data_IF_926988681587
#
_entry.id   IF_926988681587
#
_cell.length_a   1.000
_cell.length_b   1.000
_cell.length_c   1.000
_cell.angle_alpha   90.00
_cell.angle_beta   90.00
_cell.angle_gamma   90.00
#
_symmetry.space_group_name_H-M   'P 1'
#
loop_
_entity.id
_entity.type
_entity.pdbx_description
1 polymer ?
#
# COMPACT_ATOMS: atom_id res chain seq x y z
N UNK A 1 0.09 4.37 16.33
CA UNK A 1 0.23 3.09 16.23
C UNK A 1 -0.70 2.85 15.18
N UNK A 2 -1.86 2.99 15.32
CA UNK A 2 -2.66 2.54 14.61
C UNK A 2 -2.66 2.86 13.14
N UNK A 3 -1.95 4.43 13.06
CA UNK A 3 -2.35 4.76 11.74
C UNK A 3 -1.29 4.42 10.65
N UNK A 4 -0.28 3.25 11.07
CA UNK A 4 0.63 2.70 10.21
C UNK A 4 0.17 1.38 9.77
N UNK A 5 -0.53 0.64 10.42
CA UNK A 5 -1.92 -0.06 9.62
C UNK A 5 -2.79 0.02 8.95
N UNK A 6 -3.39 1.43 9.10
CA UNK A 6 -4.10 1.72 8.52
C UNK A 6 -4.01 2.54 7.18
N UNK A 7 -2.45 2.86 7.32
CA UNK A 7 -1.79 4.08 6.10
C UNK A 7 -2.16 3.81 4.75
N UNK A 8 -2.29 2.49 3.81
CA UNK A 8 -2.35 2.64 2.70
C UNK A 8 -3.86 2.62 2.49
N UNK A 9 -4.69 3.28 3.17
CA UNK A 9 -6.23 3.14 2.96
C UNK A 9 -5.97 4.96 3.41
N UNK A 10 -5.54 5.69 3.60
CA UNK A 10 -5.56 6.80 4.30
C UNK A 10 -5.17 8.26 3.45
N UNK A 11 -4.18 7.39 2.56
CA UNK A 11 -3.22 8.22 1.65
C UNK A 11 -4.46 9.80 1.40
N UNK A 12 -5.41 9.47 0.93
CA UNK A 12 -6.01 10.68 0.47
C UNK A 12 -6.92 11.14 1.70
N UNK A 13 -7.14 10.94 2.78
CA UNK A 13 -7.51 10.86 4.34
C UNK A 13 -6.51 11.86 5.11
N UNK A 14 -6.06 12.83 4.35
CA UNK A 14 -4.93 13.37 5.29
C UNK A 14 -5.35 14.24 6.46
N UNK A 15 -6.55 14.54 6.60
CA UNK A 15 -7.23 15.02 7.80
C UNK A 15 -7.85 14.39 8.44
N UNK A 16 -8.10 14.29 9.95
CA UNK A 16 -9.23 13.36 10.61
C UNK A 16 -9.04 11.99 10.58
N UNK A 17 -8.42 11.78 10.06
CA UNK A 17 -8.28 10.03 10.04
C UNK A 17 -8.07 9.63 11.34
N UNK A 18 -8.95 8.89 11.84
CA UNK A 18 -9.19 8.18 13.63
C UNK A 18 -10.28 6.78 13.03
N UNK A 19 -9.72 5.89 12.44
CA UNK A 19 -10.14 4.66 12.48
C UNK A 19 -10.72 3.74 13.89
N UNK A 20 -10.08 4.16 14.89
CA UNK A 20 -10.77 3.79 16.12
C UNK A 20 -11.74 4.54 16.61
N UNK A 21 -11.20 5.73 16.36
CA UNK A 21 -12.57 6.50 17.06
C UNK A 21 -13.60 7.10 16.57
N UNK A 22 -13.76 6.72 14.85
CA UNK A 22 -14.44 6.62 14.14
C UNK A 22 -15.80 5.36 14.35
N UNK A 23 -15.01 4.19 14.80
CA UNK A 23 -15.37 2.88 14.65
C UNK A 23 -16.01 2.90 16.20
N UNK A 24 -15.55 3.56 17.18
CA UNK A 24 -15.86 3.83 18.80
C UNK A 24 -17.46 4.68 18.60
N UNK A 25 -17.19 5.81 17.81
CA UNK A 25 -18.23 6.26 17.64
C UNK A 25 -19.70 6.03 17.07
N UNK A 26 -19.28 5.49 16.11
CA UNK A 26 -20.57 4.23 15.26
C UNK A 26 -21.19 3.44 16.04
N UNK A 27 -20.61 2.89 17.28
CA UNK A 27 -20.56 2.04 18.05
C UNK A 27 -21.82 2.44 18.67
N UNK A 28 -21.10 3.81 19.69
CA UNK A 28 -22.22 4.38 20.24
C UNK A 28 -23.26 5.31 19.95
N UNK A 29 -22.92 6.00 18.90
CA UNK A 29 -24.41 5.84 18.09
C UNK A 29 -25.33 5.22 17.58
N UNK A 30 -24.50 3.66 17.66
CA UNK A 30 -25.86 2.82 17.19
C UNK A 30 -25.71 2.66 15.61
N UNK A 31 -24.80 3.61 14.71
CA UNK A 31 -24.11 3.37 13.27
C UNK A 31 -23.31 2.46 12.77
N UNK A 32 -23.02 1.28 14.06
CA UNK A 32 -22.15 0.51 13.40
C UNK A 32 -22.35 -0.60 12.71
N UNK A 33 -22.97 -2.28 13.43
CA UNK A 33 -23.16 -3.06 12.80
C UNK A 33 -24.89 -3.35 13.16
N UNK A 34 -25.04 -3.83 12.19
CA UNK A 34 -27.03 -4.83 12.30
C UNK A 34 -26.92 -5.44 13.19
N UNK A 35 -27.76 -4.91 14.54
CA UNK A 35 -27.95 -5.76 15.65
C UNK A 35 -27.02 -5.12 16.82
N UNK A 36 -25.70 -4.42 16.42
CA UNK A 36 -25.02 -4.02 17.31
C UNK A 36 -25.42 -2.87 18.09
N UNK A 37 -25.85 -2.50 19.66
CA UNK A 37 -25.74 -1.87 20.56
C UNK A 37 -24.82 -1.26 21.12
N UNK A 38 -24.71 0.04 21.99
CA UNK A 38 -24.01 0.53 22.82
C UNK A 38 -22.41 0.70 22.32
N UNK A 39 -22.09 1.22 23.38
CA UNK A 39 -20.18 1.04 23.22
C UNK A 39 -19.44 0.28 22.57
N UNK A 40 -18.26 0.46 22.08
CA UNK A 40 -17.30 -0.33 21.48
C UNK A 40 -16.75 -1.31 22.49
N UNK A 41 -16.58 -2.90 22.48
CA UNK A 41 -16.29 -3.42 23.65
C UNK A 41 -15.05 -3.88 23.04
N UNK A 42 -13.81 -4.28 23.73
CA UNK A 42 -12.67 -4.37 23.21
C UNK A 42 -11.70 -4.00 24.65
N UNK A 43 -12.12 -4.91 25.36
CA UNK A 43 -11.70 -5.41 26.67
C UNK A 43 -10.04 -5.87 27.03
N UNK A 44 -9.29 -6.31 26.08
CA UNK A 44 -8.11 -6.59 25.94
C UNK A 44 -7.39 -5.42 25.94
N UNK A 45 -7.80 -4.78 24.67
CA UNK A 45 -7.53 -3.47 24.10
C UNK A 45 -7.41 -2.35 25.41
N UNK A 46 -8.66 -1.96 25.83
CA UNK A 46 -8.74 -1.18 26.78
C UNK A 46 -7.60 -1.16 27.87
N UNK A 47 -7.87 -2.84 28.72
CA UNK A 47 -6.65 -3.12 29.39
C UNK A 47 -5.15 -2.26 29.19
N UNK A 48 -4.70 -2.70 27.86
CA UNK A 48 -4.01 -2.11 27.18
C UNK A 48 -3.67 -0.72 27.21
N UNK A 49 -4.93 -0.15 27.40
CA UNK A 49 -4.62 1.62 27.16
C UNK A 49 -5.15 2.24 25.82
N UNK A 50 -5.64 1.73 24.83
CA UNK A 50 -6.01 1.95 23.82
C UNK A 50 -7.02 3.35 23.53
N UNK A 51 -7.92 3.06 24.75
CA UNK A 51 -8.68 4.14 24.86
C UNK A 51 -8.08 5.44 25.14
N UNK A 52 -6.88 5.15 25.80
CA UNK A 52 -6.22 6.48 26.52
C UNK A 52 -5.55 7.20 25.81
N UNK A 53 -4.72 6.11 24.83
CA UNK A 53 -4.18 6.63 23.44
C UNK A 53 -4.88 7.11 22.71
N UNK A 54 -6.05 6.78 22.25
CA UNK A 54 -6.83 7.87 21.68
C UNK A 54 -7.28 8.73 21.46
N UNK A 55 -8.06 8.97 22.81
CA UNK A 55 -7.69 10.41 23.61
C UNK A 55 -6.98 11.38 23.48
N UNK A 56 -5.29 11.35 23.68
CA UNK A 56 -4.12 12.04 23.64
C UNK A 56 -3.86 12.19 22.19
N UNK A 57 -4.44 11.07 21.18
CA UNK A 57 -4.22 11.69 19.80
C UNK A 57 -5.17 12.54 19.25
N UNK A 58 -6.31 12.19 19.68
CA UNK A 58 -7.47 13.24 19.01
C UNK A 58 -8.22 13.97 19.65
N UNK A 59 -8.05 13.94 21.16
CA UNK A 59 -8.97 14.71 21.88
C UNK A 59 -10.46 14.41 22.42
N UNK A 60 -11.07 12.77 21.12
CA UNK A 60 -12.32 12.68 21.66
C UNK A 60 -12.35 12.08 22.86
N UNK A 61 -13.80 12.31 23.27
CA UNK A 61 -14.42 11.69 24.75
C UNK A 61 -15.03 10.35 23.98
N UNK A 62 -13.53 9.36 24.55
CA UNK A 62 -14.68 7.88 24.73
C UNK A 62 -14.40 7.41 26.24
N UNK A 63 -14.69 6.63 26.63
CA UNK A 63 -15.17 5.54 27.82
C UNK A 63 -13.76 5.49 28.40
N UNK A 64 -13.99 6.46 29.92
CA UNK A 64 -12.90 5.86 30.81
C UNK A 64 -12.86 4.75 31.30
N UNK A 65 -11.18 4.03 31.33
CA UNK A 65 -10.91 3.06 31.89
C UNK A 65 -9.57 3.30 32.90
N UNK A 66 -10.17 3.11 34.19
CA UNK A 66 -9.02 3.92 35.16
C UNK A 66 -8.46 2.54 35.38
N UNK A 67 -8.10 1.06 34.90
CA UNK A 67 -7.18 0.24 35.21
C UNK A 67 -6.81 0.14 34.02
N UNK A 68 -5.48 0.97 33.64
CA UNK A 68 -4.76 0.32 32.16
C UNK A 68 -3.39 -0.58 33.02
N UNK A 69 -3.50 -1.26 32.63
CA UNK A 69 -2.03 -2.64 33.06
C UNK A 69 -1.20 -2.49 31.65
N UNK A 70 -1.17 -2.16 31.06
CA UNK A 70 -0.23 -1.88 29.52
C UNK A 70 0.54 -0.31 29.75
N UNK A 71 1.53 -0.16 29.43
CA UNK A 71 2.11 0.95 28.77
C UNK A 71 1.62 1.52 27.67
N UNK A 72 1.50 3.02 27.02
CA UNK A 72 0.71 3.28 25.73
C UNK A 72 1.57 4.64 25.42
N UNK A 73 1.39 4.77 24.48
CA UNK A 73 2.03 6.17 24.01
C UNK A 73 1.11 6.61 22.52
N UNK A 74 1.32 7.85 22.17
CA UNK A 74 0.95 8.34 20.89
C UNK A 74 2.60 9.06 19.98
N UNK A 75 2.43 8.57 19.08
CA UNK A 75 3.38 8.54 17.97
C UNK A 75 3.35 9.53 16.51
N UNK A 76 3.49 10.79 16.53
CA UNK A 76 3.09 11.95 15.17
C UNK A 76 4.26 11.57 14.33
N UNK A 77 3.21 10.55 12.82
CA UNK A 77 4.05 10.57 12.10
C UNK A 77 4.91 12.22 11.34
N UNK A 78 6.17 12.04 10.94
CA UNK A 78 7.25 12.70 11.09
C UNK A 78 7.66 12.87 9.12
N UNK A 79 7.48 12.05 8.73
CA UNK A 79 7.50 11.62 7.17
C UNK A 79 6.30 12.39 6.50
N UNK A 80 7.08 12.52 5.49
CA UNK A 80 5.84 13.58 3.77
C UNK A 80 5.36 12.57 3.30
N UNK A 81 5.53 11.07 3.10
CA UNK A 81 4.45 10.19 2.62
C UNK A 81 3.56 9.51 3.79
N UNK A 82 2.18 9.24 3.28
CA UNK A 82 1.11 8.65 3.95
C UNK A 82 0.90 7.18 3.41
N UNK A 83 1.31 6.64 3.13
CA UNK A 83 1.66 5.09 2.79
C UNK A 83 1.82 4.12 3.64
N UNK A 84 1.83 2.59 3.52
CA UNK A 84 1.98 1.58 4.29
C UNK A 84 3.59 1.70 4.17
N UNK A 85 4.20 1.73 3.18
CA UNK A 85 5.92 1.39 3.54
C UNK A 85 5.99 2.74 4.13
N UNK A 86 5.78 4.04 3.52
CA UNK A 86 6.66 5.22 4.85
C UNK A 86 6.03 4.94 6.33
N UNK A 87 4.66 4.25 6.57
CA UNK A 87 4.82 4.30 7.69
C UNK A 87 5.19 3.04 8.89
N UNK A 88 5.25 1.69 8.04
CA UNK A 88 6.21 0.77 8.35
C UNK A 88 7.61 1.07 8.66
N UNK A 89 8.69 2.12 7.61
CA UNK A 89 9.76 2.64 7.44
C UNK A 89 10.28 3.81 8.97
N UNK A 90 9.35 3.73 9.03
CA UNK A 90 9.34 5.21 10.34
C UNK A 90 9.35 4.38 11.53
N UNK A 91 8.69 3.27 11.64
CA UNK A 91 8.50 2.59 12.71
C UNK A 91 9.94 2.27 13.41
N UNK A 92 10.45 2.14 12.06
CA UNK A 92 11.95 1.46 12.17
C UNK A 92 12.85 2.23 12.51
N UNK A 93 12.27 3.21 12.42
CA UNK A 93 13.76 4.14 12.16
C UNK A 93 13.92 4.85 10.81
N UNK A 94 13.08 4.66 10.08
CA UNK A 94 13.84 5.66 8.88
C UNK A 94 12.48 6.67 8.77
N UNK A 95 13.23 7.82 8.70
CA UNK A 95 11.74 8.97 8.34
C UNK A 95 12.53 9.69 6.85
N UNK A 96 11.10 9.64 5.75
CA UNK A 96 11.33 9.66 4.56
C UNK A 96 10.95 11.51 4.66
N UNK A 97 11.75 12.24 4.99
CA UNK A 97 11.46 13.50 5.14
C UNK A 97 11.50 14.64 3.79
N UNK A 98 11.90 14.17 2.53
CA UNK A 98 11.26 14.11 1.18
C UNK A 98 10.01 13.88 -0.07
N UNK A 99 9.26 12.91 0.69
CA UNK A 99 8.25 12.35 0.88
C UNK A 99 8.55 11.24 -1.02
N UNK A 100 7.15 10.61 -1.86
CA UNK A 100 6.95 10.06 -2.63
C UNK A 100 6.78 10.53 -3.98
N UNK A 101 7.39 10.88 -5.00
CA UNK A 101 6.72 10.60 -6.40
C UNK A 101 4.96 10.62 -6.94
N UNK A 102 4.32 11.75 -6.95
CA UNK A 102 2.93 10.88 -7.44
C UNK A 102 3.31 11.86 -9.02
N UNK A 103 2.11 10.76 -9.26
CA UNK A 103 2.15 11.02 -11.10
C UNK A 103 0.72 11.95 -11.31
N UNK A 104 1.08 13.07 -11.71
CA UNK A 104 0.19 13.67 -12.52
C UNK A 104 -1.40 13.45 -12.98
N UNK A 105 -2.54 14.04 -12.93
CA UNK A 105 -3.59 13.36 -13.15
C UNK A 105 -3.68 13.92 -14.83
N UNK A 106 -3.35 13.52 -15.95
CA UNK A 106 -3.25 13.87 -17.19
C UNK A 106 -2.97 12.14 -18.26
N UNK A 107 -3.33 12.57 -19.22
CA UNK A 107 -3.22 11.45 -20.44
C UNK A 107 -2.07 11.75 -21.31
N UNK A 108 -1.01 10.85 -21.43
CA UNK A 108 -0.50 9.68 -20.79
C UNK A 108 0.33 10.23 -19.77
N UNK A 109 0.15 9.36 -18.43
CA UNK A 109 0.24 9.40 -17.18
C UNK A 109 2.07 9.62 -16.65
N UNK A 110 2.54 8.49 -17.38
CA UNK A 110 3.86 8.09 -17.03
C UNK A 110 4.76 9.35 -18.24
N UNK A 111 5.86 9.82 -17.64
CA UNK A 111 7.15 9.85 -18.48
C UNK A 111 7.30 9.51 -19.77
N UNK A 112 7.62 10.38 -20.96
CA UNK A 112 7.66 8.97 -22.20
C UNK A 112 9.37 8.47 -22.13
N UNK A 113 10.14 9.02 -21.47
CA UNK A 113 11.46 8.45 -21.48
C UNK A 113 11.04 7.23 -20.77
N UNK A 114 10.82 7.13 -19.64
CA UNK A 114 10.31 6.00 -18.67
C UNK A 114 9.69 4.52 -19.37
N UNK A 115 9.01 5.54 -19.91
CA UNK A 115 7.92 4.43 -20.94
C UNK A 115 8.95 3.60 -22.38
N UNK A 116 9.61 4.51 -22.81
CA UNK A 116 10.14 4.09 -23.79
C UNK A 116 11.77 3.22 -23.20
N UNK A 117 11.81 3.25 -22.00
CA UNK A 117 12.99 2.47 -21.71
C UNK A 117 12.75 1.23 -20.71
N UNK A 118 11.18 1.11 -20.34
CA UNK A 118 10.42 -0.21 -20.03
C UNK A 118 10.27 -0.87 -21.22
N UNK A 119 9.50 -0.54 -21.94
CA UNK A 119 8.83 -1.01 -23.40
C UNK A 119 10.49 -1.85 -23.75
N UNK A 120 11.60 -1.23 -23.86
CA UNK A 120 13.09 -1.59 -24.82
C UNK A 120 13.44 -2.60 -24.06
N UNK A 121 13.76 -2.39 -22.23
CA UNK A 121 14.05 -3.52 -21.46
C UNK A 121 13.56 -4.72 -21.34
N UNK A 122 11.73 -4.48 -20.76
CA UNK A 122 11.32 -5.71 -21.10
C UNK A 122 11.07 -6.33 -22.09
N UNK A 123 11.45 -5.61 -23.10
CA UNK A 123 11.07 -6.43 -24.55
C UNK A 123 9.95 -6.73 -24.84
N UNK A 124 9.09 -5.86 -24.76
CA UNK A 124 7.63 -5.35 -25.05
C UNK A 124 7.42 -4.81 -26.42
N UNK A 125 6.45 -5.47 -27.52
CA UNK A 125 6.15 -4.34 -28.24
C UNK A 125 5.76 -3.38 -28.25
N UNK A 126 5.07 -3.03 -26.77
CA UNK A 126 4.24 -1.28 -26.66
C UNK A 126 3.66 -2.01 -25.03
N UNK A 127 2.97 -0.76 -24.77
CA UNK A 127 1.96 -0.59 -23.47
C UNK A 127 0.51 -0.46 -23.77
N UNK A 128 -0.31 -0.87 -22.85
CA UNK A 128 -1.46 -0.36 -22.86
C UNK A 128 -1.97 0.54 -21.49
N UNK A 129 -3.18 1.49 -21.69
CA UNK A 129 -3.28 1.85 -20.34
C UNK A 129 -2.67 3.38 -20.33
N UNK A 130 -1.36 3.48 -19.57
CA UNK A 130 -0.76 4.51 -19.40
C UNK A 130 -1.72 5.65 -19.08
N UNK A 131 -2.54 5.68 -17.84
CA UNK A 131 -3.30 6.61 -17.30
C UNK A 131 -3.87 6.22 -15.82
N UNK A 132 -4.20 6.68 -14.89
CA UNK A 132 -5.12 6.82 -13.94
C UNK A 132 -6.06 6.11 -13.76
N UNK A 133 -5.98 4.54 -13.42
CA UNK A 133 -7.53 3.88 -12.93
C UNK A 133 -7.14 3.14 -12.13
N UNK A 134 -8.48 2.84 -11.54
CA UNK A 134 -8.55 1.05 -10.74
C UNK A 134 -8.55 0.12 -11.14
N UNK A 135 -7.84 -1.07 -10.36
CA UNK A 135 -7.18 -2.21 -11.31
C UNK A 135 -7.88 -3.06 -11.93
N UNK A 136 -9.54 -2.98 -11.72
CA UNK A 136 -10.58 -4.01 -12.03
C UNK A 136 -11.25 -3.39 -13.25
N UNK A 137 -11.41 -1.48 -13.54
CA UNK A 137 -12.05 -1.00 -14.36
C UNK A 137 -10.93 -1.23 -15.72
N UNK A 138 -9.72 -0.91 -15.31
CA UNK A 138 -8.52 -1.14 -16.63
C UNK A 138 -8.32 -2.21 -17.56
N UNK A 139 -8.48 -3.55 -16.34
CA UNK A 139 -8.48 -4.95 -17.02
C UNK A 139 -9.67 -5.38 -17.53
N UNK A 140 -11.14 -4.79 -17.40
CA UNK A 140 -12.13 -4.62 -18.30
C UNK A 140 -12.22 -3.64 -19.63
N UNK A 141 -11.41 -2.80 -19.74
CA UNK A 141 -10.82 -1.89 -20.52
C UNK A 141 -9.64 -2.54 -21.28
N UNK A 142 -8.88 -3.16 -21.36
CA UNK A 142 -7.91 -3.62 -21.90
C UNK A 142 -7.27 -5.27 -21.79
N UNK A 143 -8.04 -5.65 -21.22
CA UNK A 143 -7.88 -7.08 -20.47
C UNK A 143 -7.84 -7.94 -22.25
N UNK A 144 -8.86 -7.63 -23.58
CA UNK A 144 -9.18 -8.56 -24.51
C UNK A 144 -7.81 -8.03 -25.42
N UNK A 145 -7.40 -6.35 -25.23
CA UNK A 145 -6.54 -6.05 -26.40
C UNK A 145 -5.04 -6.66 -25.83
N UNK A 146 -5.15 -6.88 -24.27
CA UNK A 146 -3.94 -7.37 -23.46
C UNK A 146 -3.15 -8.92 -24.22
N UNK A 147 -4.74 -9.73 -24.26
CA UNK A 147 -4.70 -11.04 -24.83
C UNK A 147 -4.61 -10.90 -26.64
N UNK A 148 -4.74 -10.27 -27.12
CA UNK A 148 -4.48 -10.08 -28.61
C UNK A 148 -2.71 -9.71 -28.75
N UNK A 149 -2.37 -8.29 -28.20
CA UNK A 149 -1.08 -7.82 -28.08
C UNK A 149 0.10 -8.33 -27.89
N UNK A 150 -0.47 -8.84 -26.78
CA UNK A 150 0.61 -9.14 -25.32
C UNK A 150 1.24 -7.97 -24.74
N UNK A 151 0.63 -6.60 -25.01
CA UNK A 151 1.68 -5.48 -24.41
C UNK A 151 1.14 -5.52 -22.79
N UNK A 152 1.67 -5.25 -22.04
CA UNK A 152 1.14 -5.51 -20.60
C UNK A 152 0.30 -3.51 -20.49
N UNK A 153 -0.39 -4.11 -19.74
CA UNK A 153 -1.04 -2.59 -18.83
C UNK A 153 -0.51 -2.10 -17.92
N UNK A 154 -0.24 -1.21 -18.48
CA UNK A 154 0.75 -0.06 -17.25
C UNK A 154 0.01 0.83 -16.59
N UNK A 155 -0.33 1.32 -15.34
CA UNK A 155 -1.20 2.38 -14.86
C UNK A 155 -0.70 2.69 -13.34
N UNK A 156 -1.63 3.55 -12.92
CA UNK A 156 -1.50 4.18 -11.88
C UNK A 156 -2.75 4.52 -10.76
N UNK A 157 -2.18 4.66 -9.86
CA UNK A 157 -3.58 5.35 -8.49
C UNK A 157 -3.02 6.40 -8.00
N UNK A 158 -3.89 6.88 -7.23
CA UNK A 158 -3.45 8.23 -6.59
C UNK A 158 -2.12 7.80 -5.71
N UNK A 159 -1.74 6.62 -5.46
CA UNK A 159 -0.54 6.56 -4.69
C UNK A 159 1.08 7.02 -5.67
N UNK A 160 1.84 6.87 -4.85
CA UNK A 160 3.23 7.08 -5.38
C UNK A 160 3.31 5.57 -5.55
N UNK A 161 2.96 4.97 -7.40
CA UNK A 161 2.78 3.50 -7.82
C UNK A 161 3.04 3.46 -9.30
N UNK A 162 3.53 2.50 -9.52
CA UNK A 162 3.19 1.96 -11.16
C UNK A 162 2.77 0.60 -11.17
N UNK A 163 1.46 -0.04 -11.13
CA UNK A 163 0.76 -1.01 -11.43
C UNK A 163 0.99 -1.31 -12.55
N UNK A 164 1.46 -2.49 -13.18
CA UNK A 164 1.47 -3.36 -14.60
C UNK A 164 0.35 -4.72 -14.49
N UNK A 165 -0.23 -4.63 -15.17
CA UNK A 165 -1.32 -6.04 -15.05
C UNK A 165 -0.92 -7.20 -16.21
N UNK A 166 -1.51 -7.89 -16.21
CA UNK A 166 -1.13 -8.86 -17.38
C UNK A 166 -1.57 -10.01 -16.90
N UNK A 167 -1.99 -10.93 -18.05
CA UNK A 167 -2.67 -12.14 -18.26
C UNK A 167 -1.92 -13.55 -17.88
N UNK A 168 -2.08 -13.82 -16.88
CA UNK A 168 -0.85 -15.38 -16.22
C UNK A 168 -0.64 -16.22 -17.05
N UNK A 169 -1.63 -16.94 -18.01
CA UNK A 169 -0.85 -17.67 -19.16
C UNK A 169 -0.66 -17.46 -20.50
N UNK A 170 -0.83 -16.02 -20.77
CA UNK A 170 -0.84 -15.57 -22.59
C UNK A 170 0.39 -14.96 -22.20
N UNK A 171 0.70 -13.77 -21.09
CA UNK A 171 2.08 -13.32 -21.12
C UNK A 171 3.05 -14.05 -19.95
N UNK A 172 2.53 -14.60 -19.47
CA UNK A 172 3.20 -15.36 -17.99
C UNK A 172 3.93 -14.96 -17.18
N UNK A 173 3.56 -15.14 -15.69
CA UNK A 173 3.51 -15.03 -14.40
C UNK A 173 5.20 -14.25 -14.27
N UNK A 174 5.92 -15.27 -14.74
CA UNK A 174 7.03 -14.54 -14.31
C UNK A 174 7.58 -13.80 -15.49
N UNK A 175 7.44 -13.71 -16.58
CA UNK A 175 7.62 -12.37 -17.38
C UNK A 175 6.89 -10.69 -17.04
N UNK A 176 5.70 -11.11 -16.18
CA UNK A 176 5.15 -10.13 -15.72
C UNK A 176 6.05 -9.62 -14.49
N UNK A 177 6.79 -10.61 -13.37
CA UNK A 177 7.51 -10.11 -12.18
C UNK A 177 9.09 -10.04 -13.00
N UNK A 178 9.16 -10.10 -14.02
CA UNK A 178 10.70 -9.67 -14.52
C UNK A 178 10.38 -8.39 -15.32
N UNK A 179 9.25 -7.95 -15.75
CA UNK A 179 8.92 -6.49 -16.16
C UNK A 179 8.98 -5.81 -15.00
N UNK A 180 7.95 -5.93 -13.90
CA UNK A 180 8.12 -4.91 -12.65
C UNK A 180 9.34 -4.89 -12.04
N UNK A 181 10.33 -5.76 -11.91
CA UNK A 181 11.80 -5.88 -11.80
C UNK A 181 12.24 -4.45 -12.33
N UNK A 182 12.51 -5.00 -13.69
CA UNK A 182 13.28 -3.25 -14.50
C UNK A 182 11.96 -1.85 -14.31
N UNK A 183 10.65 -2.10 -14.15
CA UNK A 183 9.93 -1.41 -13.91
C UNK A 183 10.73 -0.26 -13.07
N UNK A 184 11.05 -1.27 -11.03
CA UNK A 184 11.29 -1.11 -10.46
C UNK A 184 12.85 -0.21 -10.25
N UNK A 185 13.29 -0.90 -11.09
CA UNK A 185 14.93 0.07 -11.67
C UNK A 185 14.87 1.55 -12.48
N UNK A 186 13.69 1.36 -13.16
CA UNK A 186 13.71 2.39 -14.11
C UNK A 186 12.65 3.86 -13.33
N UNK A 187 11.95 3.36 -12.37
CA UNK A 187 11.08 4.51 -11.50
C UNK A 187 11.86 4.79 -10.51
N UNK A 188 12.95 4.30 -10.30
CA UNK A 188 13.32 4.44 -8.56
C UNK A 188 14.08 5.37 -8.71
N UNK A 189 14.62 5.91 -10.15
CA UNK A 189 15.33 7.40 -10.40
C UNK A 189 13.79 8.98 -10.12
N UNK A 190 12.68 8.37 -10.50
CA UNK A 190 11.31 9.56 -10.29
C UNK A 190 11.24 9.22 -8.87
N UNK A 191 11.63 8.75 -7.77
CA UNK A 191 11.11 8.50 -6.42
C UNK A 191 9.93 7.10 -5.67
N UNK A 192 9.92 6.61 -7.25
CA UNK A 192 8.45 6.09 -7.11
C UNK A 192 8.42 5.04 -6.34
N UNK A 193 7.33 4.77 -5.12
CA UNK A 193 7.82 4.02 -3.73
C UNK A 193 7.42 2.04 -3.83
N UNK A 194 7.03 2.41 -5.35
CA UNK A 194 6.37 1.05 -5.77
C UNK A 194 5.87 0.64 -6.97
N UNK A 195 6.35 -0.76 -7.36
CA UNK A 195 5.80 -1.08 -8.49
C UNK A 195 5.27 -2.53 -7.98
N UNK A 196 3.88 -2.37 -8.94
CA UNK A 196 2.73 -3.67 -8.30
C UNK A 196 2.51 -4.54 -9.44
N UNK A 197 3.12 -5.50 -9.40
CA UNK A 197 2.46 -7.13 -10.40
C UNK A 197 1.11 -7.03 -10.18
N UNK A 198 0.04 -7.28 -11.23
CA UNK A 198 -1.23 -7.25 -11.36
C UNK A 198 -1.72 -8.07 -11.97
N UNK A 199 -1.28 -9.83 -11.83
CA UNK A 199 -1.63 -10.52 -12.80
C UNK A 199 -3.18 -10.89 -12.97
N UNK A 200 -4.00 -11.30 -13.65
CA UNK A 200 -4.85 -11.55 -13.90
C UNK A 200 -5.37 -13.00 -14.94
N UNK A 201 -6.67 -13.39 -15.10
CA UNK A 201 -6.82 -14.80 -15.59
C UNK A 201 -8.77 -14.02 -15.96
N UNK A 202 -9.19 -14.68 -16.95
CA UNK A 202 -10.43 -14.66 -17.74
C UNK A 202 -9.91 -14.45 -19.28
N UNK A 203 -10.68 -15.18 -19.76
CA UNK A 203 -11.24 -14.72 -21.56
C UNK A 203 -11.79 -13.44 -22.36
N UNK A 204 -12.66 -12.42 -21.39
CA UNK A 204 -12.82 -11.84 -21.81
C UNK A 204 -13.63 -10.34 -20.68
N UNK A 205 -13.82 -9.18 -21.12
CA UNK A 205 -14.77 -8.33 -19.67
C UNK A 205 -15.35 -8.84 -18.98
N UNK A 206 -15.89 -9.77 -19.04
CA UNK A 206 -17.15 -9.88 -17.98
C UNK A 206 -16.65 -11.22 -16.77
N UNK A 207 -15.36 -11.58 -17.69
CA UNK A 207 -15.06 -12.79 -16.48
C UNK A 207 -13.67 -12.68 -16.38
N UNK A 208 -12.97 -11.49 -16.91
CA UNK A 208 -11.58 -11.13 -15.79
C UNK A 208 -11.44 -11.09 -14.23
N UNK A 209 -10.48 -11.21 -13.64
CA UNK A 209 -10.65 -11.49 -12.39
C UNK A 209 -8.99 -11.44 -11.90
N UNK A 210 -8.39 -10.74 -10.98
CA UNK A 210 -7.33 -10.72 -10.30
C UNK A 210 -7.07 -12.09 -9.44
N UNK A 211 -6.02 -12.38 -10.19
CA UNK A 211 -5.31 -13.43 -8.91
C UNK A 211 -4.82 -13.00 -7.94
N UNK A 212 -4.19 -14.50 -6.54
CA UNK A 212 -3.36 -14.03 -5.76
C UNK A 212 -2.07 -13.62 -5.75
N UNK A 213 -1.44 -13.94 -7.10
CA UNK A 213 -0.18 -14.08 -7.65
C UNK A 213 0.58 -12.56 -7.50
N UNK A 214 -0.55 -11.76 -6.86
CA UNK A 214 -0.28 -10.35 -7.00
C UNK A 214 1.65 -9.92 -6.27
N UNK A 215 2.25 -9.01 -6.52
CA UNK A 215 3.43 -9.02 -5.78
C UNK A 215 4.26 -7.05 -6.30
N UNK A 216 4.42 -7.25 -4.68
CA UNK A 216 4.83 -5.59 -4.40
C UNK A 216 6.60 -5.50 -4.44
N UNK A 217 6.53 -4.52 -5.88
CA UNK A 217 8.20 -4.46 -5.72
C UNK A 217 8.37 -3.13 -4.85
N UNK A 218 9.03 -2.95 -3.71
CA UNK A 218 9.06 -1.54 -2.90
C UNK A 218 10.26 -1.29 -2.55
N UNK A 219 10.80 -0.10 -3.14
CA UNK A 219 12.13 0.62 -2.93
C UNK A 219 12.41 0.46 -1.28
N UNK A 220 13.62 -0.63 -0.80
CA UNK A 220 13.75 -0.39 0.54
C UNK A 220 14.21 0.58 1.06
N UNK A 221 14.41 0.92 2.24
CA UNK A 221 14.78 2.08 3.42
C UNK A 221 16.33 2.18 2.80
N UNK A 222 16.50 3.07 2.30
CA UNK A 222 18.30 3.54 2.31
C UNK A 222 19.07 3.76 3.43
N UNK A 223 18.68 2.90 4.58
CA UNK A 223 19.30 3.31 5.51
C UNK A 223 18.94 2.02 6.32
N UNK A 224 20.21 1.39 7.33
CA UNK A 224 19.97 0.59 7.93
C UNK A 224 18.74 0.84 9.26
N UNK A 225 17.97 -0.33 9.62
CA UNK A 225 16.42 -0.21 10.63
C UNK A 225 16.75 -1.06 11.54
N UNK A 226 15.65 -0.81 12.83
CA UNK A 226 15.75 -1.32 13.35
C UNK A 226 16.11 -3.06 13.39
N UNK A 227 14.93 -3.49 12.76
CA UNK A 227 15.16 -4.86 11.84
C UNK A 227 16.69 -5.53 11.62
N UNK A 228 17.66 -4.36 10.60
CA UNK A 228 18.90 -4.90 10.87
C UNK A 228 20.08 -4.93 11.73
N UNK A 229 19.77 -4.00 12.51
CA UNK A 229 20.38 -3.94 13.47
C UNK A 229 20.28 -4.98 15.00
N UNK A 230 18.77 -5.50 14.76
CA UNK A 230 18.56 -6.85 15.72
C UNK A 230 19.16 -7.95 15.09
N UNK A 231 19.40 -8.31 13.60
CA UNK A 231 20.06 -9.70 12.99
C UNK A 231 21.15 -9.50 13.24
N UNK A 232 21.75 -7.78 13.31
CA UNK A 232 23.51 -7.85 13.20
C UNK A 232 24.09 -8.16 14.90
N UNK A 233 23.16 -7.86 15.52
CA UNK A 233 23.28 -8.02 17.29
C UNK A 233 23.10 -9.45 17.56
N UNK A 234 23.52 -10.55 16.59
CA UNK A 234 23.05 -11.39 16.48
C UNK A 234 21.60 -12.43 17.35
N UNK A 235 20.57 -11.99 16.91
CA UNK A 235 19.45 -11.93 17.36
C UNK A 235 18.33 -12.14 16.23
N UNK A 236 17.45 -12.94 16.28
CA UNK A 236 16.37 -12.86 15.13
C UNK A 236 15.19 -11.98 15.00
N UNK A 237 14.77 -11.78 14.11
CA UNK A 237 13.97 -10.61 13.27
C UNK A 237 12.89 -11.75 12.82
N UNK A 238 11.64 -11.58 13.26
CA UNK A 238 10.30 -12.73 12.53
C UNK A 238 9.44 -11.83 11.93
N UNK A 239 9.33 -11.60 9.78
CA UNK A 239 8.38 -10.99 9.79
C UNK A 239 6.78 -11.45 9.40
N UNK A 240 5.50 -11.18 9.71
CA UNK A 240 4.81 -11.59 9.69
C UNK A 240 3.68 -11.21 8.48
N UNK A 241 3.01 -11.40 7.75
CA UNK A 241 2.08 -10.77 6.47
C UNK A 241 3.29 -10.39 5.84
N UNK A 242 3.29 -9.16 5.04
CA UNK A 242 3.61 -8.41 4.07
C UNK A 242 4.67 -7.53 4.74
N UNK A 243 5.67 -7.89 5.47
CA UNK A 243 6.78 -7.20 6.45
C UNK A 243 8.00 -7.23 5.30
N UNK A 244 7.92 -8.73 4.80
CA UNK A 244 8.99 -8.85 3.30
C UNK A 244 8.91 -8.28 2.19
N UNK A 245 7.72 -8.17 1.45
CA UNK A 245 7.80 -7.02 0.57
C UNK A 245 7.84 -5.97 0.82
N UNK A 246 7.38 -5.23 2.06
CA UNK A 246 7.57 -3.85 2.71
C UNK A 246 9.03 -3.45 2.31
N UNK A 247 10.14 -4.49 3.03
CA UNK A 247 11.18 -4.46 3.48
C UNK A 247 12.60 -4.62 2.03
N UNK A 248 11.57 -5.23 1.13
CA UNK A 248 12.11 -5.56 -0.06
C UNK A 248 12.90 -6.80 -0.09
N UNK A 249 12.70 -7.82 0.68
CA UNK A 249 13.42 -8.77 1.52
C UNK A 249 12.93 -10.40 0.49
#
# INVERSE_FOLDING_TARGET
THECSSAASDVYKRQGSNTFGSIALACSNGDADIGRKGALKVPNLESLGIYSAARLSTGLTLPNTDSTVGSYAVAKERSKGKDTPTGHHEIVGYTNSIGWYTFPKVVPVFPKKEMDMLIKEAKVTGVLGNKHASGEDIIKEYGESHLDSRCPIVYTSADSVVQIAAHEQVFGLDRLYKTCKIASEIFNNLRVQRIIARPFLGCNKDDFFRTKNRKDFISPPPIETLCDKVIKSGKKCFGIGKIADIFGH
#
